data_IF_708163378751
#
_entry.id   IF_708163378751
#
_cell.length_a   1.000
_cell.length_b   1.000
_cell.length_c   1.000
_cell.angle_alpha   90.00
_cell.angle_beta   90.00
_cell.angle_gamma   90.00
#
_symmetry.space_group_name_H-M   'P 1'
#
loop_
_entity.id
_entity.type
_entity.pdbx_description
1 polymer ?
#
# COMPACT_ATOMS: atom_id res chain seq x y z
N UNK A 1 5.04 26.32 24.90
CA UNK A 1 6.19 26.35 25.11
C UNK A 1 6.43 26.36 26.79
N UNK A 2 6.50 25.39 27.27
CA UNK A 2 7.32 25.54 28.68
C UNK A 2 8.70 26.65 28.29
N UNK A 3 8.74 27.53 29.52
CA UNK A 3 9.92 28.66 29.67
C UNK A 3 11.34 28.03 29.58
N UNK A 4 11.19 26.75 29.78
CA UNK A 4 12.39 25.97 29.87
C UNK A 4 12.74 25.03 28.64
N UNK A 5 12.18 26.02 27.62
CA UNK A 5 12.04 24.70 26.07
C UNK A 5 11.33 23.66 26.23
N UNK A 6 10.85 22.97 26.72
CA UNK A 6 10.20 21.92 26.68
C UNK A 6 8.62 21.89 25.89
N UNK A 7 8.30 21.33 25.36
CA UNK A 7 6.71 21.15 24.48
C UNK A 7 5.77 20.66 25.67
N UNK A 8 4.68 21.03 26.09
CA UNK A 8 3.72 20.61 27.56
C UNK A 8 2.09 20.48 26.15
N UNK A 9 1.83 19.03 26.46
CA UNK A 9 0.77 18.74 25.35
C UNK A 9 -0.60 18.50 26.38
N UNK A 10 -1.68 19.37 26.58
CA UNK A 10 -2.85 19.63 27.62
C UNK A 10 -3.99 18.75 27.29
N UNK A 11 -4.41 18.49 25.62
CA UNK A 11 -5.38 17.48 25.58
C UNK A 11 -4.83 16.28 24.44
N UNK A 12 -5.25 15.78 25.07
CA UNK A 12 -5.00 14.16 24.26
C UNK A 12 -6.38 13.35 23.81
N UNK A 13 -7.47 14.02 23.47
CA UNK A 13 -9.12 13.88 23.84
C UNK A 13 -9.32 13.54 22.30
N UNK A 14 -8.59 13.77 21.43
CA UNK A 14 -8.55 12.67 20.18
C UNK A 14 -7.48 11.63 19.47
N UNK A 15 -8.19 10.61 19.97
CA UNK A 15 -6.69 9.90 19.29
C UNK A 15 -7.44 8.58 18.66
N UNK A 16 -6.24 8.28 17.50
CA UNK A 16 -7.15 7.22 16.63
C UNK A 16 -5.97 6.22 17.05
N UNK A 17 -7.00 4.75 17.13
CA UNK A 17 -6.04 3.16 17.55
C UNK A 17 -5.77 3.28 15.48
N UNK A 18 -4.46 2.93 15.21
CA UNK A 18 -4.15 2.18 13.68
C UNK A 18 -3.75 1.07 13.87
N UNK A 19 -4.59 -0.17 13.40
CA UNK A 19 -4.17 -1.35 12.87
C UNK A 19 -2.95 -1.39 13.01
N UNK A 20 -2.20 -2.16 13.18
CA UNK A 20 -0.76 -2.93 13.10
C UNK A 20 -0.77 -3.11 11.34
N UNK A 21 -1.48 -3.88 10.71
CA UNK A 21 -1.54 -4.18 9.18
C UNK A 21 -2.00 -2.63 8.20
N UNK A 22 -2.82 -1.62 8.67
CA UNK A 22 -2.79 -0.37 8.30
C UNK A 22 -1.98 0.27 8.49
N UNK A 23 -0.98 0.74 9.31
CA UNK A 23 0.29 1.45 9.68
C UNK A 23 1.10 0.59 8.96
N UNK A 24 1.36 -0.53 8.18
CA UNK A 24 2.37 -1.26 7.17
C UNK A 24 1.96 -0.66 6.14
N UNK A 25 0.79 -0.62 5.77
CA UNK A 25 0.30 -0.21 4.28
C UNK A 25 0.22 1.49 3.97
N UNK A 26 0.46 2.22 5.31
CA UNK A 26 0.58 3.51 5.30
C UNK A 26 2.08 3.98 4.84
N UNK A 27 2.60 3.16 5.72
CA UNK A 27 4.52 3.58 5.69
C UNK A 27 4.79 2.79 4.14
N UNK A 28 4.46 1.59 3.46
CA UNK A 28 4.62 1.46 2.20
C UNK A 28 4.06 2.92 1.33
N UNK A 29 2.38 3.37 1.11
CA UNK A 29 2.09 4.59 0.20
C UNK A 29 3.15 5.72 0.55
N UNK A 30 3.68 5.99 1.88
CA UNK A 30 4.44 7.19 1.99
C UNK A 30 6.02 6.66 1.47
N UNK A 31 6.81 5.55 0.97
CA UNK A 31 7.88 5.24 0.33
C UNK A 31 6.86 5.54 -1.11
N UNK A 32 6.36 5.31 -1.53
CA UNK A 32 5.88 5.22 -2.49
C UNK A 32 5.63 6.34 -2.90
N UNK A 33 5.08 7.56 -2.34
CA UNK A 33 4.56 8.84 -2.40
C UNK A 33 6.25 9.76 -2.25
N UNK A 34 6.96 9.74 -1.64
CA UNK A 34 8.03 10.18 -1.15
C UNK A 34 8.89 9.95 -2.57
N UNK A 35 9.05 8.74 -3.31
CA UNK A 35 10.07 8.64 -4.41
C UNK A 35 9.38 8.61 -5.52
N UNK A 36 7.68 9.26 -5.38
CA UNK A 36 6.85 10.10 -6.54
C UNK A 36 6.51 8.69 -7.64
N UNK A 37 6.26 7.65 -6.92
CA UNK A 37 5.58 6.65 -7.79
C UNK A 37 4.04 6.44 -7.23
N UNK A 38 3.61 7.45 -8.24
CA UNK A 38 2.40 7.60 -8.10
C UNK A 38 1.39 6.41 -8.49
N UNK A 39 1.52 5.95 -9.38
CA UNK A 39 0.71 4.62 -9.51
C UNK A 39 0.58 3.70 -8.47
N UNK A 40 1.75 3.50 -7.85
CA UNK A 40 1.72 2.36 -6.39
C UNK A 40 0.91 2.60 -5.19
N UNK A 41 1.28 4.06 -5.27
CA UNK A 41 0.55 4.79 -4.00
C UNK A 41 -0.97 4.55 -4.34
N UNK A 42 -1.10 5.20 -5.96
CA UNK A 42 -3.17 4.68 -5.80
C UNK A 42 -3.52 3.54 -5.90
N UNK A 43 -2.81 2.19 -6.21
CA UNK A 43 -2.69 0.87 -5.82
C UNK A 43 -3.02 0.13 -4.67
N UNK A 44 -1.87 0.43 -3.33
CA UNK A 44 -2.19 0.78 -2.15
C UNK A 44 -3.47 0.88 -1.18
N UNK A 45 -3.66 2.03 -1.82
CA UNK A 45 -4.85 2.83 -1.31
C UNK A 45 -6.09 2.45 -1.74
N UNK A 46 -6.41 2.14 -2.89
CA UNK A 46 -7.14 0.95 -3.26
C UNK A 46 -7.57 -0.10 -2.55
N UNK A 47 -6.37 -0.79 -2.39
CA UNK A 47 -6.12 -2.38 -1.26
C UNK A 47 -6.99 -1.86 -0.30
N UNK A 48 -6.47 -0.59 0.21
CA UNK A 48 -6.98 -0.33 1.94
C UNK A 48 -8.79 0.20 1.91
N UNK A 49 -8.82 0.26 0.64
CA UNK A 49 -10.17 1.17 0.49
C UNK A 49 -11.81 -0.01 -0.14
N UNK A 50 -12.54 0.70 0.33
CA UNK A 50 -13.65 -0.05 -0.06
C UNK A 50 -14.31 0.87 -1.50
N UNK A 51 -14.28 -0.45 -2.60
CA UNK A 51 -14.55 0.29 -3.80
C UNK A 51 -16.52 0.63 -3.66
N UNK A 52 -17.08 1.27 -4.39
CA UNK A 52 -18.56 2.06 -4.18
C UNK A 52 -18.84 0.95 -5.56
N UNK A 53 -19.79 1.54 -5.81
CA UNK A 53 -20.96 1.03 -7.76
C UNK A 53 -20.05 1.81 -8.59
N UNK A 54 -19.95 3.10 -8.48
CA UNK A 54 -19.64 4.13 -9.75
C UNK A 54 -18.16 4.47 -9.33
N UNK A 55 -17.15 3.59 -8.86
CA UNK A 55 -15.70 3.43 -8.80
C UNK A 55 -15.23 3.71 -10.10
N UNK A 56 -14.49 4.80 -10.45
CA UNK A 56 -13.67 5.45 -11.49
C UNK A 56 -12.37 5.18 -11.41
N UNK A 57 -11.74 4.25 -11.46
CA UNK A 57 -10.46 3.62 -11.09
C UNK A 57 -9.43 4.29 -12.13
N UNK A 58 -9.91 4.40 -13.30
CA UNK A 58 -8.88 5.12 -14.41
C UNK A 58 -9.01 6.56 -14.15
N UNK A 59 -9.53 6.97 -13.77
CA UNK A 59 -9.56 8.61 -13.27
C UNK A 59 -9.21 8.73 -11.76
N UNK A 60 -8.99 7.64 -11.09
CA UNK A 60 -8.22 7.79 -9.64
C UNK A 60 -7.38 7.20 -9.73
N UNK A 61 -6.53 6.60 -10.18
CA UNK A 61 -4.85 6.77 -10.53
C UNK A 61 -4.15 7.47 -11.49
N UNK A 62 -5.27 8.09 -12.40
CA UNK A 62 -4.64 9.27 -13.12
C UNK A 62 -4.80 10.95 -12.13
N UNK A 63 -5.43 11.34 -11.24
CA UNK A 63 -5.18 12.06 -10.84
C UNK A 63 -4.77 12.23 -9.39
N UNK A 64 -4.30 10.93 -8.82
CA UNK A 64 -3.59 10.45 -7.67
C UNK A 64 -1.84 10.46 -8.08
N UNK A 65 -1.57 9.65 -9.70
CA UNK A 65 -0.60 9.92 -10.26
C UNK A 65 -0.09 11.66 -10.38
N UNK A 66 -0.75 12.33 -10.49
CA UNK A 66 -0.77 13.69 -10.99
C UNK A 66 -0.31 14.34 -9.71
N UNK A 67 -0.91 14.42 -8.39
CA UNK A 67 -0.88 14.71 -7.27
C UNK A 67 0.28 14.17 -6.51
N UNK A 68 0.89 13.08 -6.82
CA UNK A 68 1.99 12.68 -6.12
C UNK A 68 3.10 13.39 -7.03
N UNK A 69 3.25 13.43 -8.40
CA UNK A 69 4.12 13.70 -9.40
C UNK A 69 4.42 15.09 -8.87
N UNK A 70 3.06 16.01 -8.78
CA UNK A 70 3.44 17.60 -7.63
C UNK A 70 3.91 17.42 -6.39
N UNK A 71 3.91 16.40 -6.01
CA UNK A 71 4.26 16.30 -4.31
C UNK A 71 5.82 16.57 -4.58
N UNK A 72 6.16 15.09 -5.56
CA UNK A 72 8.07 14.61 -5.23
C UNK A 72 8.16 16.01 -5.98
N UNK A 73 8.03 16.91 -7.12
CA UNK A 73 8.53 18.21 -7.15
C UNK A 73 8.66 19.35 -6.76
N UNK A 74 7.43 19.36 -6.02
CA UNK A 74 7.66 20.60 -4.88
C UNK A 74 8.93 20.59 -3.73
N UNK A 75 9.49 21.71 -3.47
CA UNK A 75 10.10 21.25 -2.23
C UNK A 75 9.28 21.84 -0.93
N UNK A 76 8.31 22.29 -1.18
CA UNK A 76 7.68 23.17 -0.19
C UNK A 76 6.02 22.68 0.47
N UNK A 77 5.60 21.48 -0.15
CA UNK A 77 4.44 20.69 -0.02
C UNK A 77 3.88 19.89 1.63
N UNK A 78 2.87 20.24 1.77
CA UNK A 78 2.12 20.06 2.75
C UNK A 78 2.19 18.68 2.94
N UNK A 79 2.91 17.52 3.51
CA UNK A 79 2.16 16.10 4.28
C UNK A 79 0.80 15.83 4.18
N UNK A 80 0.32 16.46 5.25
CA UNK A 80 -1.14 16.55 5.65
C UNK A 80 -1.97 17.03 4.78
N UNK A 81 -1.69 18.08 3.58
CA UNK A 81 -2.86 18.23 2.60
C UNK A 81 -2.39 17.41 1.63
N UNK A 82 -1.68 16.53 1.05
CA UNK A 82 -1.31 15.75 0.59
C UNK A 82 -2.42 14.36 0.98
N UNK A 83 -2.42 14.18 1.86
CA UNK A 83 -2.86 12.83 2.76
C UNK A 83 -4.68 13.51 2.19
N UNK A 84 -4.87 14.72 2.64
CA UNK A 84 -6.42 14.92 2.64
C UNK A 84 -6.40 14.95 1.61
N UNK A 85 -5.58 15.68 0.02
CA UNK A 85 -5.95 15.80 -1.26
C UNK A 85 -6.48 14.28 -1.65
N UNK A 86 -5.70 12.91 -1.18
CA UNK A 86 -5.51 11.73 -1.83
C UNK A 86 -7.08 11.05 -1.57
N UNK A 87 -7.53 11.54 0.04
CA UNK A 87 -8.67 11.26 0.07
C UNK A 87 -9.77 11.74 -0.35
N UNK A 88 -9.64 13.19 -0.70
CA UNK A 88 -11.10 14.00 -1.62
C UNK A 88 -10.96 13.26 -3.10
N UNK A 89 -9.81 13.12 -3.62
CA UNK A 89 -9.85 12.27 -5.17
C UNK A 89 -10.50 10.82 -5.07
N UNK A 90 -9.67 9.96 -3.85
CA UNK A 90 -10.87 8.76 -3.62
C UNK A 90 -12.59 9.15 -3.77
N UNK A 91 -12.74 9.79 -2.40
CA UNK A 91 -14.10 10.01 -2.38
C UNK A 91 -14.97 10.34 -3.74
N UNK A 92 -14.06 11.57 -4.72
CA UNK A 92 -14.85 12.10 -6.18
C UNK A 92 -14.76 10.57 -7.05
N UNK A 93 -13.90 9.61 -6.94
CA UNK A 93 -13.58 8.68 -7.54
C UNK A 93 -14.70 7.29 -7.42
N UNK A 94 -15.54 7.90 -6.39
CA UNK A 94 -16.11 6.05 -6.15
C UNK A 94 -15.10 5.59 -4.73
N UNK A 95 -14.41 5.96 -4.06
CA UNK A 95 -13.52 5.35 -3.46
C UNK A 95 -13.79 5.57 -1.61
N UNK A 96 -14.01 4.61 -1.01
CA UNK A 96 -14.34 5.07 0.37
C UNK A 96 -13.17 4.41 1.09
N UNK A 97 -12.33 5.55 1.66
CA UNK A 97 -11.02 5.24 2.16
C UNK A 97 -11.41 4.79 3.59
N UNK A 98 -10.51 4.45 4.72
CA UNK A 98 -10.23 4.38 5.71
C UNK A 98 -10.47 5.95 6.44
N UNK A 99 -11.64 6.11 7.66
CA UNK A 99 -11.77 7.82 8.02
C UNK A 99 -10.14 7.90 8.90
N UNK A 100 -8.88 6.55 9.67
CA UNK A 100 -7.72 7.10 9.68
C UNK A 100 -7.02 7.91 9.08
N UNK A 101 -7.22 7.92 7.67
CA UNK A 101 -6.46 8.31 7.17
C UNK A 101 -7.03 10.14 6.63
N UNK A 102 -7.79 10.26 6.87
CA UNK A 102 -8.55 11.72 7.54
C UNK A 102 -7.73 12.47 8.62
N UNK A 103 -7.79 11.36 9.35
CA UNK A 103 -7.48 11.49 10.92
C UNK A 103 -6.47 12.34 11.09
N UNK A 104 -5.52 11.91 10.40
CA UNK A 104 -3.76 11.42 10.44
C UNK A 104 -3.95 12.85 9.14
N UNK A 105 -4.38 12.84 8.16
CA UNK A 105 -3.90 14.30 7.26
C UNK A 105 -4.02 15.51 8.52
N UNK A 106 -5.40 15.37 9.29
CA UNK A 106 -6.04 16.80 10.11
C UNK A 106 -4.53 17.26 10.85
N UNK A 107 -4.18 15.61 11.30
CA UNK A 107 -3.12 15.45 12.64
C UNK A 107 -1.67 16.50 11.86
N UNK A 108 -1.36 15.50 10.95
CA UNK A 108 -0.08 16.42 9.82
C UNK A 108 -0.35 17.63 9.54
N UNK A 109 -1.59 18.17 9.43
CA UNK A 109 -1.43 19.70 9.24
C UNK A 109 -1.46 20.38 10.33
N UNK A 110 -2.20 19.90 11.45
CA UNK A 110 -1.83 20.93 12.74
C UNK A 110 -0.46 20.63 13.52
N UNK A 111 0.36 19.43 13.37
CA UNK A 111 1.87 19.46 13.29
C UNK A 111 2.26 20.47 12.48
N UNK A 112 2.25 20.56 11.03
CA UNK A 112 2.82 21.30 10.57
C UNK A 112 2.64 23.16 10.82
N UNK A 113 1.57 23.32 11.62
CA UNK A 113 1.25 24.26 11.90
C UNK A 113 1.77 24.87 13.01
N UNK A 114 2.07 23.87 14.03
CA UNK A 114 2.75 24.02 15.17
C UNK A 114 4.38 24.21 15.05
N UNK A 115 4.94 23.12 14.23
CA UNK A 115 6.28 23.24 13.35
C UNK A 115 6.39 24.58 12.81
N UNK A 116 6.02 25.72 12.14
CA UNK A 116 6.37 26.56 10.96
C UNK A 116 5.34 27.61 11.99
N UNK A 117 4.66 27.47 13.47
CA UNK A 117 4.63 28.85 14.50
C UNK A 117 6.17 28.68 15.45
N UNK A 118 6.32 27.38 15.78
CA UNK A 118 7.79 27.06 16.99
C UNK A 118 9.03 27.34 15.91
N UNK A 119 9.32 26.92 15.02
CA UNK A 119 10.57 26.71 14.17
C UNK A 119 10.75 26.97 12.92
N UNK A 120 10.21 28.14 11.72
CA UNK A 120 9.80 28.15 10.52
C UNK A 120 10.46 28.14 9.78
N UNK A 121 12.16 27.86 10.41
CA UNK A 121 13.49 27.08 9.33
C UNK A 121 13.39 25.68 9.23
N UNK A 122 12.49 24.77 9.84
CA UNK A 122 12.27 23.67 10.16
C UNK A 122 11.80 23.09 8.69
N UNK A 123 12.78 21.65 8.17
CA UNK A 123 12.44 21.41 6.97
C UNK A 123 11.70 20.11 7.31
N UNK A 124 10.37 19.80 7.41
CA UNK A 124 9.91 18.86 7.36
C UNK A 124 10.39 17.79 6.59
N UNK A 125 10.55 18.09 5.58
CA UNK A 125 10.46 16.77 4.41
C UNK A 125 12.03 16.31 5.20
N UNK A 126 12.72 16.99 5.13
CA UNK A 126 14.15 16.14 5.97
C UNK A 126 14.45 15.14 6.70
N UNK A 127 13.19 15.91 7.85
CA UNK A 127 12.90 15.16 8.87
C UNK A 127 12.38 13.80 8.37
N UNK A 128 10.90 13.67 7.64
CA UNK A 128 10.38 12.66 7.21
C UNK A 128 11.54 11.17 6.68
N UNK A 129 12.07 12.53 5.26
CA UNK A 129 13.11 11.14 4.47
C UNK A 129 13.66 10.54 5.58
N UNK A 130 14.42 11.50 6.54
CA UNK A 130 15.63 10.87 7.76
C UNK A 130 14.74 9.80 8.49
N UNK A 131 13.61 9.87 8.58
CA UNK A 131 13.32 9.10 9.83
C UNK A 131 12.62 7.96 8.93
N UNK A 132 12.16 7.85 7.39
CA UNK A 132 11.84 6.70 6.64
C UNK A 132 12.98 5.84 6.56
N UNK A 133 14.29 6.61 6.31
CA UNK A 133 15.72 5.53 6.43
C UNK A 133 16.05 4.62 7.29
N UNK A 134 15.54 5.61 8.51
CA UNK A 134 16.09 4.98 10.16
C UNK A 134 14.98 3.33 9.89
N UNK A 135 13.78 3.59 9.97
CA UNK A 135 12.59 2.48 9.65
C UNK A 135 12.95 1.84 8.65
N UNK A 136 13.26 1.89 7.62
CA UNK A 136 13.68 0.92 6.05
C UNK A 136 15.03 0.26 6.62
N UNK A 137 16.12 1.04 7.39
CA UNK A 137 17.66 -0.06 7.60
C UNK A 137 16.89 -0.87 9.31
N UNK A 138 15.70 -0.35 10.04
CA UNK A 138 15.60 -1.05 11.03
C UNK A 138 14.57 -2.39 10.77
N UNK A 139 13.53 -2.17 9.61
CA UNK A 139 13.18 -3.71 8.88
C UNK A 139 14.02 -3.99 8.25
N UNK A 140 15.04 -4.21 7.81
CA UNK A 140 16.36 -4.85 6.65
C UNK A 140 16.50 -5.12 7.81
N UNK A 141 17.38 -5.41 8.99
CA UNK A 141 17.80 -5.72 10.24
C UNK A 141 16.80 -6.64 10.81
N UNK A 142 15.79 -6.36 10.73
CA UNK A 142 15.09 -7.43 11.45
C UNK A 142 14.69 -8.58 10.66
N UNK A 143 14.43 -8.11 9.19
CA UNK A 143 14.49 -9.45 8.05
C UNK A 143 15.46 -10.10 8.11
N UNK A 144 16.64 -9.53 8.32
CA UNK A 144 18.02 -10.04 7.96
C UNK A 144 18.42 -10.85 9.04
N UNK A 145 17.23 -10.91 10.39
CA UNK A 145 17.51 -11.91 11.54
C UNK A 145 17.73 -13.37 11.58
N UNK A 146 18.72 -13.66 11.96
CA UNK A 146 18.90 -15.40 12.38
C UNK A 146 17.42 -15.96 12.10
N UNK A 147 16.52 -15.73 12.94
CA UNK A 147 15.45 -15.89 13.56
C UNK A 147 14.25 -16.22 12.36
N UNK A 148 14.70 -14.83 11.34
CA UNK A 148 13.57 -14.87 10.27
C UNK A 148 13.69 -15.73 9.19
N UNK A 149 15.62 -15.73 8.82
CA UNK A 149 16.38 -16.44 7.45
C UNK A 149 16.40 -18.03 8.12
N UNK A 150 15.91 -18.54 9.14
CA UNK A 150 15.56 -19.53 9.91
C UNK A 150 14.13 -20.11 9.67
N UNK A 151 13.22 -19.51 9.51
CA UNK A 151 11.68 -19.73 9.34
C UNK A 151 11.71 -19.59 7.92
N UNK A 152 12.05 -19.02 6.93
CA UNK A 152 12.21 -19.14 5.51
C UNK A 152 13.12 -20.15 5.63
N UNK A 153 14.09 -20.44 5.87
CA UNK A 153 14.23 -21.55 5.43
C UNK A 153 13.73 -22.84 5.44
N UNK A 154 13.12 -22.48 6.81
CA UNK A 154 12.29 -24.16 7.11
C UNK A 154 11.02 -24.11 6.42
N UNK A 155 10.45 -23.10 5.59
CA UNK A 155 9.52 -22.72 4.64
C UNK A 155 9.83 -23.19 3.13
N UNK A 156 11.07 -23.17 3.18
CA UNK A 156 11.40 -23.60 1.67
C UNK A 156 11.99 -24.94 1.97
N UNK A 157 12.72 -25.70 2.77
CA UNK A 157 12.57 -27.20 3.46
C UNK A 157 11.13 -27.71 3.24
N UNK A 158 9.80 -27.40 3.92
CA UNK A 158 9.22 -27.60 3.58
C UNK A 158 8.40 -27.76 2.46
N UNK A 159 8.81 -26.54 1.50
CA UNK A 159 8.06 -26.70 0.18
C UNK A 159 8.82 -27.98 -0.47
N UNK A 160 9.71 -27.50 -0.03
CA UNK A 160 11.00 -28.80 -1.18
C UNK A 160 10.71 -30.33 -0.86
N UNK A 161 10.29 -30.43 0.27
CA UNK A 161 9.76 -31.70 1.09
C UNK A 161 8.38 -32.15 0.48
N UNK A 162 7.47 -31.28 0.12
CA UNK A 162 5.83 -31.41 -0.14
C UNK A 162 5.49 -31.55 -1.54
N UNK A 163 6.56 -30.54 -2.21
CA UNK A 163 6.69 -30.39 -3.74
C UNK A 163 6.31 -31.38 -4.61
N UNK A 164 7.17 -32.19 -4.41
CA UNK A 164 6.98 -33.83 -5.01
C UNK A 164 6.23 -34.68 -4.50
N UNK A 165 5.50 -34.38 -3.94
CA UNK A 165 3.95 -35.36 -3.27
C UNK A 165 2.74 -34.40 -4.20
N UNK A 166 2.51 -33.38 -3.82
CA UNK A 166 2.06 -32.29 -4.47
C UNK A 166 1.82 -32.17 -5.99
N UNK A 167 3.49 -32.41 -6.13
CA UNK A 167 3.62 -32.46 -8.12
C UNK A 167 3.10 -33.91 -8.44
N UNK A 168 2.82 -35.09 -8.02
CA UNK A 168 2.61 -36.16 -8.00
C UNK A 168 0.93 -36.19 -7.85
N UNK A 169 0.73 -35.70 -7.08
CA UNK A 169 -0.52 -35.85 -6.82
C UNK A 169 -1.70 -34.72 -7.73
N UNK A 170 -1.21 -33.74 -7.81
CA UNK A 170 -1.91 -32.94 -9.51
C UNK A 170 -1.31 -33.59 -10.66
N UNK A 171 -0.25 -34.74 -10.92
CA UNK A 171 -0.32 -35.61 -12.42
C UNK A 171 -1.38 -36.78 -12.19
N UNK A 172 -1.27 -37.42 -10.86
CA UNK A 172 -1.87 -38.47 -10.62
C UNK A 172 -3.73 -38.05 -11.22
N UNK A 173 -4.17 -36.67 -10.52
CA UNK A 173 -5.51 -36.55 -10.88
C UNK A 173 -5.67 -35.92 -12.39
N UNK A 174 -4.60 -35.26 -13.07
CA UNK A 174 -4.61 -35.20 -14.19
C UNK A 174 -4.34 -36.27 -15.11
N UNK A 175 -3.77 -37.21 -14.96
CA UNK A 175 -3.99 -38.76 -15.56
C UNK A 175 -5.15 -39.74 -15.42
N UNK A 176 -6.02 -39.58 -14.02
CA UNK A 176 -7.09 -39.92 -13.91
C UNK A 176 -8.19 -38.96 -14.55
N UNK A 177 -8.01 -37.67 -15.09
CA UNK A 177 -9.33 -37.11 -15.94
C UNK A 177 -10.12 -36.69 -14.97
N UNK A 178 -9.76 -36.51 -13.67
CA UNK A 178 -10.74 -36.07 -12.32
C UNK A 178 -10.74 -34.74 -12.31
N UNK A 179 -10.44 -33.94 -12.95
CA UNK A 179 -10.24 -32.00 -12.87
C UNK A 179 -11.61 -32.28 -13.11
N UNK A 180 -12.52 -31.94 -12.38
CA UNK A 180 -13.75 -30.92 -12.58
C UNK A 180 -13.11 -29.86 -11.72
N UNK A 181 -13.21 -28.73 -12.53
CA UNK A 181 -13.60 -27.51 -11.92
C UNK A 181 -14.21 -26.85 -12.11
N UNK A 182 -14.98 -26.68 -11.00
CA UNK A 182 -15.49 -25.84 -10.87
C UNK A 182 -15.99 -24.52 -10.98
N UNK A 183 -15.84 -24.38 -12.10
CA UNK A 183 -15.42 -22.67 -12.47
C UNK A 183 -17.01 -21.85 -11.95
N UNK A 184 -17.10 -21.38 -10.97
CA UNK A 184 -18.45 -20.39 -10.80
C UNK A 184 -18.16 -19.13 -11.11
N UNK A 185 -18.61 -18.52 -12.27
CA UNK A 185 -18.69 -17.34 -12.33
C UNK A 185 -17.17 -16.53 -12.88
N UNK A 186 -17.09 -17.17 -14.24
CA UNK A 186 -16.40 -16.38 -15.14
C UNK A 186 -17.38 -16.62 -16.08
N UNK A 187 -17.65 -16.12 -17.47
CA UNK A 187 -18.64 -16.02 -18.44
C UNK A 187 -17.52 -17.13 -20.03
N UNK A 188 -18.58 -17.59 -19.85
CA UNK A 188 -17.58 -18.77 -20.63
C UNK A 188 -17.39 -18.40 -22.29
N UNK A 189 -17.75 -17.32 -22.74
CA UNK A 189 -17.65 -16.95 -23.82
C UNK A 189 -16.30 -16.71 -24.41
N UNK A 190 -15.18 -16.04 -23.46
CA UNK A 190 -14.20 -15.39 -24.03
C UNK A 190 -12.96 -16.49 -23.75
N UNK A 191 -13.15 -17.02 -23.01
CA UNK A 191 -12.24 -18.30 -22.57
C UNK A 191 -12.13 -19.19 -23.65
N UNK A 192 -12.95 -20.03 -24.55
CA UNK A 192 -13.44 -20.33 -25.67
C UNK A 192 -12.36 -19.86 -26.89
N UNK A 193 -12.95 -18.89 -27.05
CA UNK A 193 -12.30 -17.92 -28.06
C UNK A 193 -10.67 -17.63 -27.92
N UNK A 194 -10.28 -17.46 -26.68
CA UNK A 194 -8.61 -17.30 -26.76
C UNK A 194 -7.91 -18.55 -26.88
N UNK A 195 -8.97 -20.12 -26.66
CA UNK A 195 -8.34 -21.06 -26.19
C UNK A 195 -8.63 -21.40 -27.94
N UNK A 196 -8.90 -21.18 -28.70
CA UNK A 196 -9.29 -21.58 -29.83
C UNK A 196 -8.47 -20.81 -30.44
N UNK A 197 -8.16 -19.61 -30.56
CA UNK A 197 -6.72 -18.67 -31.32
C UNK A 197 -5.80 -19.71 -31.16
N UNK A 198 -5.51 -19.55 -29.37
CA UNK A 198 -4.18 -20.49 -29.47
C UNK A 198 -4.01 -21.83 -30.08
N UNK A 199 -4.92 -22.61 -29.72
CA UNK A 199 -4.98 -24.05 -31.12
C UNK A 199 -4.57 -23.66 -32.61
N UNK A 200 -5.36 -22.69 -33.49
CA UNK A 200 -5.23 -22.62 -34.21
C UNK A 200 -3.68 -22.06 -34.71
N UNK A 201 -2.91 -21.44 -33.72
CA UNK A 201 -1.66 -20.84 -33.70
C UNK A 201 -0.83 -22.04 -33.72
N UNK A 202 -0.93 -23.32 -32.94
CA UNK A 202 0.01 -24.59 -32.74
C UNK A 202 -0.23 -25.64 -33.81
N UNK A 203 -1.58 -25.62 -34.63
CA UNK A 203 -1.27 -26.08 -36.08
C UNK A 203 -1.19 -25.74 -37.34
N UNK A 204 -0.55 -24.34 -37.30
CA UNK A 204 -0.25 -23.49 -38.47
C UNK A 204 1.67 -23.65 -38.30
#
# INVERSE_FOLDING_TARGET
>A
VMPDGRLAIFDLGMVAHMPPRLRERLLKILFAAVDGRGEEVADDLISISTRLEAFDEERYLRETGQLIARYAASGSFSEGRVVLDMVRIATACGLRTPPELSLLGKALLNLETVCRLLAPELDTRRIVERQLQHVMRARLKKSLSAANIASEAMELQQLLRDGPRKLSDIMALLAENRLQMKVTGLEESRLMENLQKIANRVAA
#
